data_IF_898661720914
#
_entry.id   IF_898661720914
#
_cell.length_a   1.000
_cell.length_b   1.000
_cell.length_c   1.000
_cell.angle_alpha   90.00
_cell.angle_beta   90.00
_cell.angle_gamma   90.00
#
_symmetry.space_group_name_H-M   'P 1'
#
loop_
_entity.id
_entity.type
_entity.pdbx_description
1 polymer ?
#
# COMPACT_ATOMS: atom_id res chain seq x y z
N UNK A 1 18.62 -0.24 -9.76
CA UNK A 1 17.17 0.41 -8.42
C UNK A 1 16.39 0.49 -9.39
N UNK A 2 14.92 -0.21 -9.47
CA UNK A 2 13.69 0.16 -9.78
C UNK A 2 12.86 1.06 -8.15
N UNK A 3 12.10 2.09 -8.69
CA UNK A 3 11.12 3.42 -7.74
C UNK A 3 10.03 2.16 -8.05
N UNK A 4 9.27 1.94 -7.12
CA UNK A 4 7.65 1.33 -6.42
C UNK A 4 7.51 2.40 -6.10
N UNK A 5 5.81 2.06 -5.88
CA UNK A 5 4.79 3.31 -5.45
C UNK A 5 4.41 3.18 -3.69
N UNK A 6 4.06 3.77 -2.87
CA UNK A 6 3.72 3.07 -1.74
C UNK A 6 2.21 4.02 -1.24
N UNK A 7 1.21 3.38 -0.93
CA UNK A 7 0.19 4.26 -0.46
C UNK A 7 -0.32 3.72 1.16
N UNK A 8 -0.14 4.75 1.96
CA UNK A 8 0.24 5.42 2.94
C UNK A 8 -1.17 5.39 3.64
N UNK A 9 -1.95 4.73 4.79
CA UNK A 9 -3.05 4.94 5.29
C UNK A 9 -2.67 5.18 6.98
N UNK A 10 -3.75 6.04 7.68
CA UNK A 10 -3.49 5.45 9.22
C UNK A 10 -4.77 4.65 9.45
N UNK A 11 -3.99 3.96 10.26
CA UNK A 11 -5.22 2.89 10.96
C UNK A 11 -4.99 2.87 12.63
N UNK A 12 -6.05 3.57 13.39
CA UNK A 12 -5.64 3.85 14.60
C UNK A 12 -4.56 4.51 15.23
N UNK A 13 -3.29 3.66 15.87
CA UNK A 13 -2.18 4.30 16.19
C UNK A 13 -1.14 3.83 15.34
N UNK A 14 -1.46 3.02 14.10
CA UNK A 14 -0.68 3.03 13.16
C UNK A 14 -0.42 3.06 11.60
N UNK A 15 0.15 3.02 11.32
CA UNK A 15 0.66 3.25 9.70
C UNK A 15 0.69 2.26 8.64
N UNK A 16 -0.48 1.98 7.60
CA UNK A 16 -0.01 0.35 6.85
C UNK A 16 0.45 1.07 5.85
N UNK A 17 1.47 0.94 5.18
CA UNK A 17 1.75 0.86 3.94
C UNK A 17 1.81 -0.37 2.57
N UNK A 18 1.87 0.00 1.62
CA UNK A 18 1.37 -0.67 0.71
C UNK A 18 1.61 -0.39 -0.61
N UNK A 19 2.43 -1.62 -1.12
CA UNK A 19 3.15 -0.98 -2.90
C UNK A 19 1.76 -1.65 -3.48
N UNK A 20 1.39 -1.20 -4.69
CA UNK A 20 -0.12 -1.47 -5.61
C UNK A 20 0.76 -2.23 -6.47
N UNK A 21 2.27 -1.89 -7.22
CA UNK A 21 3.17 -2.72 -8.30
C UNK A 21 3.59 -4.35 -7.76
N UNK A 22 3.00 -4.48 -6.47
CA UNK A 22 3.99 -5.48 -6.01
C UNK A 22 2.58 -6.67 -5.51
N UNK A 23 1.94 -5.49 -4.50
CA UNK A 23 0.76 -5.87 -3.17
C UNK A 23 1.38 -6.72 -2.21
N UNK A 24 2.75 -6.33 -1.75
CA UNK A 24 3.20 -6.57 -0.55
C UNK A 24 2.57 -4.80 0.02
N UNK A 25 2.26 -5.46 1.27
CA UNK A 25 2.00 -4.27 2.67
C UNK A 25 2.60 -4.81 4.01
N UNK A 26 2.59 -3.57 4.41
CA UNK A 26 3.51 -3.47 5.97
C UNK A 26 2.89 -2.37 6.58
N UNK A 27 3.62 -2.33 7.85
CA UNK A 27 2.81 -1.51 8.94
C UNK A 27 3.83 -0.76 10.00
N UNK A 28 3.89 0.50 10.46
CA UNK A 28 4.76 0.62 11.14
C UNK A 28 3.98 2.30 12.00
N UNK A 29 4.83 2.18 13.34
CA UNK A 29 4.08 2.87 14.08
C UNK A 29 4.27 4.52 13.84
N UNK A 30 5.18 5.33 13.12
CA UNK A 30 5.68 6.01 11.91
C UNK A 30 5.37 6.07 10.23
N UNK A 31 5.43 6.96 9.65
CA UNK A 31 5.26 7.07 8.08
C UNK A 31 6.45 6.20 7.86
N UNK A 32 7.67 7.24 8.10
CA UNK A 32 9.04 6.41 8.06
C UNK A 32 9.69 4.62 8.12
N UNK A 33 8.78 4.11 9.50
CA UNK A 33 9.17 2.70 9.97
C UNK A 33 8.24 2.27 9.08
N UNK A 34 7.02 2.72 8.47
CA UNK A 34 6.02 2.08 7.45
C UNK A 34 6.78 1.74 5.91
N UNK A 35 7.31 2.49 5.95
CA UNK A 35 8.29 2.85 4.41
C UNK A 35 9.34 1.72 4.52
N UNK A 36 10.36 1.89 5.75
CA UNK A 36 11.33 0.92 5.46
C UNK A 36 10.95 -0.53 5.90
N UNK A 37 9.87 -0.97 6.79
CA UNK A 37 9.47 -2.31 6.68
C UNK A 37 8.80 -2.43 5.44
N UNK A 38 7.86 -1.38 4.60
CA UNK A 38 7.30 -2.17 3.31
C UNK A 38 8.53 -2.32 2.13
N UNK A 39 9.47 -1.47 1.96
CA UNK A 39 10.64 -1.45 1.48
C UNK A 39 11.01 -3.31 1.72
N UNK A 40 11.74 -3.93 2.53
CA UNK A 40 12.12 -5.04 3.10
C UNK A 40 11.47 -6.28 2.50
N UNK A 41 9.70 -6.01 2.82
CA UNK A 41 8.90 -6.66 2.66
C UNK A 41 8.96 -7.19 1.50
N UNK A 42 9.25 -5.75 -0.01
CA UNK A 42 9.00 -5.44 -1.09
C UNK A 42 10.35 -6.53 -1.58
N UNK A 43 11.04 -6.12 -0.97
CA UNK A 43 12.44 -6.44 -1.56
C UNK A 43 12.36 -8.14 -1.53
N UNK A 44 12.36 -8.46 -0.27
CA UNK A 44 12.08 -10.37 0.15
C UNK A 44 10.92 -10.31 -1.12
N UNK A 45 10.16 -10.20 -0.84
CA UNK A 45 9.04 -10.75 -2.19
C UNK A 45 9.56 -11.04 -3.29
N UNK A 46 10.37 -10.26 -4.01
CA UNK A 46 11.23 -9.90 -5.49
C UNK A 46 11.96 -10.91 -5.48
N UNK A 47 12.72 -11.19 -4.37
CA UNK A 47 13.59 -12.22 -4.41
C UNK A 47 13.17 -14.15 -4.77
N UNK A 48 12.23 -14.31 -3.94
CA UNK A 48 11.35 -15.26 -4.81
C UNK A 48 10.51 -15.11 -5.93
N UNK A 49 9.73 -14.08 -6.57
CA UNK A 49 8.89 -13.62 -7.31
C UNK A 49 9.42 -12.59 -8.45
N UNK A 50 10.27 -12.60 -9.35
CA UNK A 50 10.62 -11.59 -9.91
C UNK A 50 9.46 -10.67 -10.74
N UNK A 51 9.77 -9.46 -10.30
CA UNK A 51 8.02 -8.56 -11.26
C UNK A 51 8.10 -8.83 -12.66
N UNK A 52 7.04 -9.15 -12.96
CA UNK A 52 7.40 -9.85 -14.82
C UNK A 52 6.75 -8.46 -15.63
N UNK A 53 6.26 -7.25 -14.89
CA UNK A 53 6.04 -6.21 -15.67
C UNK A 53 5.24 -5.17 -14.69
N UNK A 54 5.93 -4.01 -15.16
CA UNK A 54 6.04 -2.45 -14.24
C UNK A 54 5.11 -1.16 -14.94
N UNK A 55 4.34 -1.31 -14.21
CA UNK A 55 3.11 -0.10 -14.32
C UNK A 55 3.10 0.90 -12.99
N UNK A 56 2.61 2.43 -13.56
CA UNK A 56 3.13 3.00 -12.23
C UNK A 56 1.55 3.65 -12.26
N UNK A 57 1.13 3.42 -10.96
CA UNK A 57 0.07 3.42 -10.44
C UNK A 57 -0.37 4.76 -10.31
N UNK A 58 -1.52 5.38 -10.66
CA UNK A 58 -1.93 6.76 -10.30
C UNK A 58 -3.60 6.35 -9.07
N UNK A 59 -2.85 6.86 -7.95
CA UNK A 59 -3.58 7.19 -7.08
C UNK A 59 -4.99 8.56 -7.60
N UNK A 60 -6.25 8.26 -7.37
CA UNK A 60 -7.04 8.85 -7.65
C UNK A 60 -8.17 8.71 -6.79
N UNK A 61 -9.46 9.76 -6.93
CA UNK A 61 -10.30 10.03 -5.89
C UNK A 61 -12.02 9.61 -6.64
N UNK A 62 -12.54 9.12 -6.57
CA UNK A 62 -13.98 9.09 -6.98
C UNK A 62 -15.08 9.26 -6.41
N UNK A 63 -16.26 9.44 -6.42
CA UNK A 63 -17.29 9.91 -5.52
C UNK A 63 -18.23 8.59 -6.20
N UNK A 64 -18.95 8.57 -4.68
CA UNK A 64 -20.02 7.06 -4.48
C UNK A 64 -21.29 7.57 -3.61
N UNK A 65 -22.42 7.09 -4.33
CA UNK A 65 -23.76 7.41 -3.25
C UNK A 65 -23.86 6.15 -2.70
N UNK A 66 -23.42 6.68 -0.96
CA UNK A 66 -23.55 6.33 -0.41
C UNK A 66 -25.40 5.93 0.10
N UNK A 67 -26.00 4.55 0.06
CA UNK A 67 -27.51 4.40 0.44
C UNK A 67 -27.57 3.85 2.19
N UNK A 68 -27.81 4.57 2.84
CA UNK A 68 -28.08 4.89 4.03
C UNK A 68 -28.77 3.10 4.42
N UNK A 69 -28.49 2.46 5.69
CA UNK A 69 -29.02 1.58 6.15
C UNK A 69 -30.35 2.06 6.34
N UNK A 70 -31.54 1.44 5.82
CA UNK A 70 -32.87 1.88 6.61
C UNK A 70 -33.10 1.77 8.29
N UNK A 71 -32.94 2.61 8.86
CA UNK A 71 -33.16 2.45 10.57
C UNK A 71 -33.99 1.29 10.74
N UNK A 72 -33.71 0.66 11.50
CA UNK A 72 -34.85 -0.79 11.97
C UNK A 72 -35.49 0.40 13.17
#
# INVERSE_FOLDING_TARGET
MKTYSAIILKDEDMYVAKCPEVGTVSQGSTIEEALANLREATELYLEEFPAQSFFRPLMTTFEVREHAPSPS
#
